data_IF_072964477773
#
_entry.id   IF_072964477773
#
_cell.length_a   1.000
_cell.length_b   1.000
_cell.length_c   1.000
_cell.angle_alpha   90.00
_cell.angle_beta   90.00
_cell.angle_gamma   90.00
#
_symmetry.space_group_name_H-M   'P 1'
#
loop_
_entity.id
_entity.type
_entity.pdbx_description
1 polymer ?
#
# COMPACT_ATOMS: atom_id res chain seq x y z
N UNK A 1 45.12 -23.75 -75.52
CA UNK A 1 43.79 -24.59 -75.12
C UNK A 1 43.79 -24.13 -73.65
N UNK A 2 42.65 -22.99 -73.73
CA UNK A 2 41.32 -23.56 -73.05
C UNK A 2 41.70 -24.31 -71.76
N UNK A 3 41.03 -23.84 -70.32
CA UNK A 3 39.73 -23.12 -70.51
C UNK A 3 39.96 -22.28 -68.69
N UNK A 4 38.86 -21.26 -68.81
CA UNK A 4 38.15 -21.18 -67.92
C UNK A 4 38.71 -21.15 -65.93
N UNK A 5 39.03 -19.85 -65.25
CA UNK A 5 38.63 -19.64 -63.60
C UNK A 5 37.49 -19.02 -63.62
N UNK A 6 36.75 -19.55 -62.85
CA UNK A 6 35.37 -18.59 -62.38
C UNK A 6 35.19 -17.56 -61.63
N UNK A 7 34.87 -16.42 -61.59
CA UNK A 7 34.23 -15.55 -61.26
C UNK A 7 33.39 -16.57 -59.56
N UNK A 8 34.19 -15.76 -58.84
CA UNK A 8 33.29 -16.32 -57.15
C UNK A 8 32.75 -14.58 -56.73
N UNK A 9 31.66 -14.45 -56.37
CA UNK A 9 31.59 -12.93 -56.03
C UNK A 9 31.73 -12.71 -54.22
N UNK A 10 32.47 -11.71 -54.12
CA UNK A 10 33.08 -11.39 -52.99
C UNK A 10 31.14 -10.80 -52.52
N UNK A 11 30.42 -11.24 -51.52
CA UNK A 11 29.43 -10.46 -51.18
C UNK A 11 29.87 -9.82 -49.94
N UNK A 12 29.26 -8.32 -50.17
CA UNK A 12 29.66 -7.39 -49.47
C UNK A 12 28.78 -7.18 -47.81
N UNK A 13 28.96 -7.64 -46.63
CA UNK A 13 28.01 -7.70 -45.43
C UNK A 13 27.91 -6.43 -45.20
N UNK A 14 26.92 -5.69 -45.30
CA UNK A 14 26.64 -4.33 -45.34
C UNK A 14 25.82 -4.39 -43.41
N UNK A 15 26.68 -4.75 -42.58
CA UNK A 15 26.59 -4.63 -41.12
C UNK A 15 25.12 -3.31 -41.30
N UNK A 16 24.45 -3.50 -40.86
CA UNK A 16 23.47 -2.14 -40.24
C UNK A 16 23.61 -2.37 -38.94
N UNK A 17 24.41 -1.81 -38.28
CA UNK A 17 24.26 -0.85 -37.13
C UNK A 17 22.87 -0.20 -36.64
N UNK A 18 21.95 -0.47 -36.40
CA UNK A 18 21.15 0.14 -35.72
C UNK A 18 21.37 0.86 -34.65
N UNK A 19 22.32 2.24 -35.06
CA UNK A 19 22.44 2.98 -33.42
C UNK A 19 21.02 3.24 -32.63
N UNK A 20 20.26 2.16 -31.71
CA UNK A 20 19.49 2.37 -31.12
C UNK A 20 19.93 3.85 -30.19
N UNK A 21 19.98 4.72 -30.80
CA UNK A 21 20.22 6.40 -29.47
C UNK A 21 18.71 5.73 -28.71
N UNK A 22 18.85 5.43 -27.77
CA UNK A 22 18.14 5.11 -26.59
C UNK A 22 17.68 6.79 -26.06
N UNK A 23 16.69 7.16 -26.30
CA UNK A 23 16.20 7.99 -25.80
C UNK A 23 16.45 7.94 -24.34
N UNK A 24 17.50 8.02 -23.58
CA UNK A 24 17.09 8.48 -22.23
C UNK A 24 15.83 9.25 -21.47
N UNK A 25 14.38 8.65 -21.49
CA UNK A 25 13.62 9.68 -20.91
C UNK A 25 14.43 10.10 -19.30
N UNK A 26 14.47 11.19 -19.66
CA UNK A 26 14.74 12.47 -18.41
C UNK A 26 14.43 11.63 -17.07
N UNK A 27 15.04 11.65 -16.46
CA UNK A 27 15.20 11.26 -14.84
C UNK A 27 13.92 11.86 -14.50
N UNK A 28 12.91 11.28 -13.50
CA UNK A 28 11.43 11.62 -13.19
C UNK A 28 11.99 12.42 -11.81
N UNK A 29 11.58 13.90 -11.91
CA UNK A 29 12.09 14.34 -10.28
C UNK A 29 11.00 13.92 -9.65
N UNK A 30 11.22 13.87 -8.53
CA UNK A 30 10.32 13.94 -7.11
C UNK A 30 10.94 14.93 -6.68
N UNK A 31 9.36 15.86 -5.78
CA UNK A 31 9.40 17.19 -5.05
C UNK A 31 8.74 16.50 -3.63
N UNK A 32 8.71 16.85 -2.19
CA UNK A 32 8.25 16.78 -1.47
C UNK A 32 7.33 17.27 -1.14
N UNK A 33 5.72 17.02 -0.92
CA UNK A 33 4.56 17.74 -0.27
C UNK A 33 4.26 17.17 1.47
N UNK A 34 3.85 18.47 1.80
CA UNK A 34 2.70 18.15 2.99
C UNK A 34 1.57 18.50 2.74
N UNK A 35 0.43 18.18 3.19
CA UNK A 35 -0.81 18.43 3.84
C UNK A 35 -0.98 18.06 5.41
N UNK A 36 -1.12 18.94 5.72
CA UNK A 36 -1.70 19.37 6.85
C UNK A 36 -3.67 19.83 7.33
N UNK A 37 -4.25 19.04 8.57
CA UNK A 37 -5.43 19.23 8.76
C UNK A 37 -6.05 18.82 10.11
N UNK A 38 -7.00 19.52 10.72
CA UNK A 38 -7.40 19.72 12.34
C UNK A 38 -8.24 17.86 11.71
N UNK A 39 -7.47 17.33 13.17
CA UNK A 39 -8.52 15.84 13.24
C UNK A 39 -9.73 16.08 13.80
N UNK A 40 -10.47 17.39 14.04
CA UNK A 40 -11.51 17.64 14.60
C UNK A 40 -12.69 17.99 13.51
N UNK A 41 -11.71 17.82 12.97
CA UNK A 41 -12.69 17.88 10.60
C UNK A 41 -12.75 16.80 10.33
N UNK A 42 -12.35 15.69 10.49
CA UNK A 42 -11.78 14.03 10.16
C UNK A 42 -12.64 13.38 10.78
N UNK A 43 -13.53 12.75 10.31
CA UNK A 43 -14.15 11.19 11.14
C UNK A 43 -13.58 10.02 10.28
N UNK A 44 -12.88 9.88 8.88
CA UNK A 44 -12.67 8.92 8.12
C UNK A 44 -11.03 9.11 7.61
N UNK A 45 -10.23 8.63 7.62
CA UNK A 45 -8.83 8.88 6.64
C UNK A 45 -9.29 7.56 5.57
N UNK A 46 -8.88 7.91 4.43
CA UNK A 46 -9.09 6.85 3.36
C UNK A 46 -7.65 6.83 2.51
N UNK A 47 -7.09 5.89 2.48
CA UNK A 47 -5.50 6.02 2.04
C UNK A 47 -5.51 4.83 1.05
N UNK A 48 -5.95 5.23 -0.13
CA UNK A 48 -5.98 4.30 -1.34
C UNK A 48 -5.03 4.84 -2.92
N UNK A 49 -3.82 3.68 -1.98
CA UNK A 49 -2.55 4.31 -2.92
C UNK A 49 -1.85 3.26 -3.69
N UNK A 50 -1.11 3.19 -4.70
CA UNK A 50 -0.57 1.77 -5.33
C UNK A 50 1.29 1.90 -4.90
N UNK A 51 1.72 0.81 -4.78
CA UNK A 51 3.07 0.20 -4.67
C UNK A 51 3.22 1.31 -3.84
N UNK A 52 3.05 2.31 -2.55
CA UNK A 52 3.21 2.83 -1.63
C UNK A 52 3.58 2.24 -0.58
N UNK A 53 4.68 2.66 0.50
CA UNK A 53 4.77 2.15 1.50
C UNK A 53 3.89 3.35 2.71
N UNK A 54 3.66 3.16 3.52
CA UNK A 54 2.86 3.92 4.54
C UNK A 54 3.52 3.64 5.73
N UNK A 55 3.94 4.89 6.43
CA UNK A 55 4.55 4.51 8.01
C UNK A 55 3.74 5.45 8.89
N UNK A 56 3.17 5.00 10.15
CA UNK A 56 2.25 5.95 10.38
C UNK A 56 2.98 6.57 11.92
N UNK A 57 2.61 7.58 12.80
CA UNK A 57 3.33 8.02 13.72
C UNK A 57 2.64 9.03 14.39
N UNK A 58 2.95 8.73 15.30
CA UNK A 58 2.19 9.89 16.71
C UNK A 58 2.37 11.35 15.81
N UNK A 59 1.35 12.28 16.06
CA UNK A 59 1.33 13.40 15.97
C UNK A 59 1.58 14.08 16.63
N UNK A 60 2.24 15.25 17.38
CA UNK A 60 2.50 16.13 18.07
C UNK A 60 1.75 17.71 18.46
N UNK A 61 0.74 17.40 17.47
CA UNK A 61 -0.48 18.64 17.78
C UNK A 61 -1.70 17.76 17.52
N UNK A 62 -2.77 18.75 17.47
CA UNK A 62 -4.04 18.76 17.49
C UNK A 62 -4.60 18.24 15.72
N UNK A 63 -3.70 18.27 14.92
CA UNK A 63 -3.46 17.73 13.32
C UNK A 63 -3.14 16.57 12.86
N UNK A 64 -3.60 16.32 11.85
CA UNK A 64 -3.47 14.93 10.96
C UNK A 64 -2.05 15.74 10.06
N UNK A 65 -1.01 15.02 9.91
CA UNK A 65 -0.42 15.67 8.86
C UNK A 65 0.41 14.29 8.01
N UNK A 66 0.16 14.48 6.62
CA UNK A 66 0.81 14.07 5.67
C UNK A 66 1.76 14.33 4.87
N UNK A 67 2.94 13.43 4.85
CA UNK A 67 4.26 14.16 4.07
C UNK A 67 4.13 13.31 3.21
N UNK A 68 4.76 13.53 1.78
CA UNK A 68 4.79 12.33 0.44
C UNK A 68 5.79 13.09 -0.43
N UNK A 69 6.31 12.63 -1.36
CA UNK A 69 7.02 12.28 -2.74
C UNK A 69 5.76 12.22 -3.81
N UNK A 70 5.78 13.69 -4.64
CA UNK A 70 5.26 13.11 -5.98
C UNK A 70 5.76 13.71 -7.23
N UNK A 71 6.22 13.30 -8.05
CA UNK A 71 6.00 13.84 -9.71
C UNK A 71 5.25 13.93 -10.42
N UNK A 72 5.57 14.58 -11.69
CA UNK A 72 4.42 14.92 -12.70
C UNK A 72 3.90 13.65 -13.21
N UNK A 73 4.46 12.73 -13.01
CA UNK A 73 3.83 11.13 -13.63
C UNK A 73 3.20 10.21 -12.39
N UNK A 74 3.45 10.56 -11.59
CA UNK A 74 2.92 9.80 -9.97
C UNK A 74 2.65 10.99 -8.78
N UNK A 75 1.46 10.78 -8.90
CA UNK A 75 0.95 12.19 -8.07
C UNK A 75 -0.54 11.79 -7.23
N UNK A 76 -1.10 12.59 -6.08
CA UNK A 76 -1.93 11.56 -5.34
C UNK A 76 -2.88 13.31 -5.50
N UNK A 77 -4.33 12.64 -5.49
CA UNK A 77 -5.68 13.50 -4.81
C UNK A 77 -5.94 13.56 -3.58
N UNK A 78 -5.54 14.69 -2.90
CA UNK A 78 -5.78 14.89 -1.37
C UNK A 78 -6.92 15.54 -1.48
N UNK A 79 -8.08 15.11 -0.38
CA UNK A 79 -9.48 15.87 -0.52
C UNK A 79 -10.05 15.81 0.67
N UNK A 80 -10.72 16.52 1.15
CA UNK A 80 -11.50 16.58 2.68
C UNK A 80 -13.25 16.71 1.92
N UNK A 81 -13.56 16.25 1.63
CA UNK A 81 -15.26 16.03 2.05
C UNK A 81 -15.82 16.92 3.10
N UNK A 82 -17.00 17.55 2.65
CA UNK A 82 -18.25 17.63 3.47
C UNK A 82 -18.95 16.43 4.11
N UNK A 83 -18.22 15.24 3.86
CA UNK A 83 -18.56 14.27 4.52
C UNK A 83 -17.44 13.80 6.33
N UNK A 84 -16.48 14.94 6.30
CA UNK A 84 -15.67 14.71 6.95
C UNK A 84 -14.51 13.49 6.26
N UNK A 85 -14.38 13.01 4.91
CA UNK A 85 -13.33 12.01 4.57
C UNK A 85 -12.29 12.69 4.12
N UNK A 86 -10.57 12.96 5.30
CA UNK A 86 -9.82 12.98 4.21
C UNK A 86 -9.30 12.15 3.51
N UNK A 87 -9.52 11.76 2.12
CA UNK A 87 -9.01 11.06 1.23
C UNK A 87 -7.72 11.32 0.64
N UNK A 88 -6.74 10.21 0.55
CA UNK A 88 -5.98 10.38 -0.63
C UNK A 88 -5.74 9.03 -1.20
N UNK A 89 -5.27 9.71 -2.48
CA UNK A 89 -6.00 8.18 -3.74
C UNK A 89 -4.90 8.28 -4.79
N UNK A 90 -4.01 7.42 -4.89
CA UNK A 90 -2.40 7.44 -6.08
C UNK A 90 -3.59 7.72 -7.79
N UNK A 91 -2.91 8.74 -8.57
CA UNK A 91 -3.32 9.09 -10.01
C UNK A 91 -1.71 8.98 -10.61
N UNK A 92 -1.54 8.73 -11.86
CA UNK A 92 -0.21 8.33 -12.45
C UNK A 92 -0.87 8.99 -13.93
N UNK A 93 0.06 9.21 -14.78
CA UNK A 93 0.19 9.94 -15.93
C UNK A 93 1.46 8.84 -16.83
N UNK A 94 1.96 7.43 -16.47
CA UNK A 94 2.95 6.48 -16.74
C UNK A 94 2.51 6.57 -17.83
N UNK A 95 3.32 6.62 -19.17
CA UNK A 95 3.57 5.73 -20.22
C UNK A 95 4.38 3.87 -19.72
N UNK A 96 3.52 2.98 -20.71
CA UNK A 96 4.14 1.80 -20.53
C UNK A 96 5.76 1.96 -20.35
N UNK A 97 6.17 2.33 -21.51
CA UNK A 97 7.94 2.76 -21.14
C UNK A 97 8.26 3.45 -19.96
N UNK A 98 7.62 4.30 -19.03
CA UNK A 98 8.07 4.54 -17.96
C UNK A 98 8.05 3.53 -16.71
N UNK A 99 8.19 1.96 -17.10
CA UNK A 99 8.20 1.15 -16.12
C UNK A 99 9.51 0.40 -16.74
N UNK A 100 10.41 0.92 -17.11
CA UNK A 100 11.92 0.31 -18.36
C UNK A 100 12.64 1.25 -17.18
N UNK A 101 13.48 0.36 -16.37
CA UNK A 101 14.13 1.38 -15.39
C UNK A 101 14.18 0.91 -13.97
N UNK A 102 13.18 0.28 -14.31
CA UNK A 102 12.49 -0.17 -11.98
C UNK A 102 11.74 0.97 -11.76
N UNK A 103 11.52 0.87 -10.53
CA UNK A 103 10.91 1.78 -9.37
C UNK A 103 11.95 2.76 -9.01
N UNK A 104 10.66 3.62 -8.68
CA UNK A 104 11.52 4.85 -7.86
C UNK A 104 12.03 4.54 -6.47
N UNK A 105 13.17 5.11 -6.22
CA UNK A 105 13.73 4.67 -5.04
C UNK A 105 12.73 4.73 -3.59
N UNK A 106 12.72 4.28 -2.65
CA UNK A 106 12.07 4.24 -1.67
C UNK A 106 11.20 4.93 -1.14
N UNK A 107 12.48 6.40 -1.15
CA UNK A 107 11.86 7.53 -0.17
C UNK A 107 11.18 8.59 -0.68
N UNK A 108 10.82 7.89 -2.02
CA UNK A 108 10.10 8.60 -2.90
C UNK A 108 8.97 7.90 -3.24
N UNK A 109 8.60 6.89 -2.74
CA UNK A 109 7.62 5.68 -2.04
C UNK A 109 6.90 5.74 -1.13
N UNK A 110 7.62 6.20 0.16
CA UNK A 110 6.84 6.30 1.29
C UNK A 110 6.16 7.49 2.00
N UNK A 111 5.29 6.90 2.20
CA UNK A 111 4.07 8.09 2.49
C UNK A 111 3.99 8.31 4.09
N UNK A 112 4.25 9.28 4.97
CA UNK A 112 4.45 9.60 6.44
C UNK A 112 2.88 10.03 6.69
N UNK A 113 2.48 9.80 7.85
CA UNK A 113 1.31 10.20 8.37
C UNK A 113 0.86 9.91 9.93
N UNK A 114 0.88 11.26 10.42
CA UNK A 114 1.09 11.68 11.83
C UNK A 114 -0.29 11.48 11.99
N UNK A 115 -0.77 10.99 13.25
CA UNK A 115 -2.04 10.62 13.52
C UNK A 115 -2.29 11.40 14.92
N UNK A 116 -3.19 12.05 15.28
CA UNK A 116 -3.22 12.86 16.81
C UNK A 116 -3.57 11.84 18.16
N UNK A 117 -4.06 11.99 18.88
CA UNK A 117 -4.62 11.05 19.69
C UNK A 117 -5.85 11.96 19.96
N UNK A 118 -6.89 11.40 18.68
CA UNK A 118 -8.20 11.99 18.23
C UNK A 118 -8.91 11.28 18.23
N UNK A 119 -10.03 11.16 18.63
CA UNK A 119 -11.34 10.59 18.17
C UNK A 119 -11.48 10.40 16.87
N UNK A 120 -11.19 9.81 15.79
CA UNK A 120 -11.18 9.47 14.22
C UNK A 120 -11.97 8.24 14.51
N UNK A 121 -13.24 8.10 13.69
CA UNK A 121 -14.04 7.03 13.65
C UNK A 121 -13.50 5.83 12.93
N UNK A 122 -12.94 6.48 11.71
CA UNK A 122 -12.75 4.99 10.31
C UNK A 122 -10.88 5.45 10.12
N UNK A 123 -10.42 4.28 9.81
CA UNK A 123 -9.12 3.69 8.78
C UNK A 123 -9.40 2.79 7.55
N UNK A 124 -8.97 3.77 6.49
CA UNK A 124 -9.46 2.40 5.42
C UNK A 124 -8.25 2.74 4.65
N UNK A 125 -6.94 1.74 4.57
CA UNK A 125 -6.22 1.42 3.64
C UNK A 125 -6.34 0.53 2.65
N UNK A 126 -5.24 0.83 2.01
CA UNK A 126 -5.55 -0.06 0.51
C UNK A 126 -3.91 0.60 -0.41
N UNK A 127 -3.13 -0.65 -0.54
CA UNK A 127 -2.04 -0.54 -1.35
C UNK A 127 -2.32 -1.78 -1.98
N UNK A 128 -1.29 -1.79 -3.32
CA UNK A 128 -0.88 -2.91 -3.89
C UNK A 128 0.09 -3.79 -3.66
N UNK A 129 0.93 -3.38 -3.19
CA UNK A 129 2.60 -3.91 -2.39
C UNK A 129 2.95 -3.16 -1.29
N UNK A 130 4.20 -3.53 -0.85
CA UNK A 130 4.55 -2.98 0.37
C UNK A 130 3.96 -3.39 2.03
N UNK A 131 4.87 -3.51 2.91
CA UNK A 131 4.13 -4.11 4.41
C UNK A 131 3.29 -3.12 4.42
N UNK A 132 2.44 -2.89 5.48
CA UNK A 132 1.53 -2.42 6.56
C UNK A 132 1.98 -2.69 7.39
N UNK A 133 2.25 -1.40 8.37
CA UNK A 133 2.80 -1.67 10.01
C UNK A 133 1.67 -0.69 10.58
N UNK A 134 1.08 -0.88 11.34
CA UNK A 134 0.29 -0.07 12.11
C UNK A 134 0.57 -0.57 13.50
N UNK A 135 1.30 1.03 14.10
CA UNK A 135 1.74 1.03 15.65
C UNK A 135 0.54 1.04 16.47
N UNK A 136 0.58 1.40 17.66
CA UNK A 136 -0.92 1.38 18.62
C UNK A 136 -1.36 3.00 18.16
N UNK A 137 -2.72 2.14 18.15
CA UNK A 137 -3.81 3.76 17.00
C UNK A 137 -5.12 2.98 17.76
N UNK A 138 -5.91 4.11 18.10
CA UNK A 138 -7.26 3.71 18.14
C UNK A 138 -7.93 4.66 17.31
N UNK A 139 -9.26 3.82 16.94
CA UNK A 139 -10.18 4.34 16.04
C UNK A 139 -11.64 3.92 16.78
N UNK A 140 -12.61 5.01 16.79
CA UNK A 140 -14.20 4.79 18.00
C UNK A 140 -14.90 4.02 17.08
N UNK A 141 -14.94 3.46 15.49
CA UNK A 141 -15.23 2.93 14.42
C UNK A 141 -14.50 1.91 14.14
N UNK A 142 -14.43 1.67 12.38
CA UNK A 142 -13.72 0.75 11.95
C UNK A 142 -12.32 1.09 11.16
N UNK A 143 -11.71 -0.33 11.35
CA UNK A 143 -10.45 -0.28 10.45
C UNK A 143 -10.52 -1.35 9.24
N UNK A 144 -10.38 -0.57 8.29
CA UNK A 144 -10.37 -1.87 6.89
C UNK A 144 -8.84 -1.54 6.26
N UNK A 145 -8.12 -2.53 5.86
CA UNK A 145 -6.95 -2.76 5.61
C UNK A 145 -7.04 -3.71 4.15
N UNK A 146 -6.92 -3.24 3.51
CA UNK A 146 -6.37 -4.13 1.77
C UNK A 146 -5.26 -4.33 1.22
N UNK A 147 -4.75 -5.03 1.54
CA UNK A 147 -2.84 -5.57 1.02
C UNK A 147 -3.42 -6.25 -0.79
N UNK A 148 -2.42 -6.10 -1.79
CA UNK A 148 -2.25 -7.13 -2.94
C UNK A 148 -0.95 -8.06 -2.35
N UNK A 149 -0.06 -7.67 -2.17
CA UNK A 149 1.69 -7.76 -1.95
C UNK A 149 2.04 -7.32 -0.85
N UNK A 150 2.22 -8.14 0.43
CA UNK A 150 2.40 -7.42 1.71
C UNK A 150 2.02 -8.04 2.64
N UNK A 151 2.59 -8.10 4.50
CA UNK A 151 2.04 -8.35 5.26
C UNK A 151 1.14 -7.45 6.00
N UNK A 152 0.47 -8.10 6.64
CA UNK A 152 0.02 -6.50 7.77
C UNK A 152 0.41 -7.34 8.95
N UNK A 153 0.86 -5.95 9.76
CA UNK A 153 1.43 -6.01 11.11
C UNK A 153 0.51 -5.31 11.81
N UNK A 154 0.55 -5.77 12.97
CA UNK A 154 -0.90 -4.79 14.06
C UNK A 154 0.09 -4.74 15.28
N UNK A 155 0.28 -3.41 15.94
CA UNK A 155 0.52 -3.35 17.26
C UNK A 155 -0.56 -2.92 17.95
N UNK A 156 -1.15 -3.29 18.85
CA UNK A 156 -2.48 -3.15 19.86
C UNK A 156 -3.13 -1.85 19.27
N UNK A 157 -3.91 -2.21 17.82
CA UNK A 157 -4.64 -1.94 17.34
C UNK A 157 -6.15 -2.20 18.34
N UNK A 158 -6.59 -0.76 18.53
CA UNK A 158 -7.63 -0.46 18.94
C UNK A 158 -8.62 0.18 17.86
N UNK A 159 -9.64 -0.91 17.45
CA UNK A 159 -11.08 -0.63 16.91
C UNK A 159 -12.22 -0.51 18.01
N UNK A 160 -13.23 0.51 17.48
CA UNK A 160 -14.27 0.68 18.54
C UNK A 160 -15.51 -0.49 18.01
N UNK A 161 -15.53 -0.74 16.64
CA UNK A 161 -16.85 -1.64 16.03
C UNK A 161 -16.25 -2.95 15.06
N UNK A 162 -15.15 -2.37 14.15
CA UNK A 162 -15.25 -3.83 13.21
C UNK A 162 -13.38 -3.23 12.48
N UNK A 163 -12.99 -4.82 12.67
CA UNK A 163 -11.47 -4.60 12.24
C UNK A 163 -11.34 -5.58 10.87
N UNK A 164 -11.13 -5.38 9.46
CA UNK A 164 -11.02 -6.00 8.72
C UNK A 164 -10.09 -6.25 7.74
N UNK A 165 -9.08 -7.19 7.46
CA UNK A 165 -7.66 -7.56 7.40
C UNK A 165 -7.83 -8.18 5.65
N UNK A 166 -7.26 -7.90 4.84
CA UNK A 166 -6.97 -8.49 3.62
C UNK A 166 -5.80 -8.48 3.32
N UNK A 167 -5.29 -9.90 2.77
CA UNK A 167 -4.18 -9.36 1.79
C UNK A 167 -4.00 -10.67 0.81
N UNK A 168 -3.70 -10.27 -0.39
CA UNK A 168 -3.47 -11.80 -1.03
C UNK A 168 -1.96 -12.69 -0.92
N UNK A 169 -1.25 -12.51 -1.01
CA UNK A 169 -0.27 -12.90 -0.85
C UNK A 169 0.88 -12.02 0.27
N UNK A 170 1.04 -12.71 1.48
CA UNK A 170 1.46 -12.11 3.14
C UNK A 170 1.09 -12.70 4.24
N UNK A 171 1.50 -12.60 5.18
CA UNK A 171 1.22 -12.71 6.33
C UNK A 171 0.02 -11.61 7.00
N UNK A 172 -0.76 -12.28 7.86
CA UNK A 172 -1.30 -10.95 8.72
C UNK A 172 -0.73 -11.51 9.85
N UNK A 173 -0.42 -10.51 11.03
CA UNK A 173 0.05 -10.73 12.52
C UNK A 173 -0.43 -9.76 12.94
N UNK A 174 0.20 -10.23 14.37
CA UNK A 174 0.42 -8.69 15.42
C UNK A 174 -0.82 -8.85 16.87
N UNK A 175 -1.10 -7.70 17.39
CA UNK A 175 -2.37 -7.38 18.59
C UNK A 175 -3.41 -6.90 18.46
N UNK A 176 -4.03 -7.30 18.87
CA UNK A 176 -5.90 -6.31 18.70
C UNK A 176 -6.34 -6.10 20.24
N UNK A 177 -6.57 -5.09 20.64
CA UNK A 177 -7.14 -4.16 22.09
C UNK A 177 -8.29 -5.28 22.01
N UNK A 178 -8.73 -5.63 22.91
CA UNK A 178 -10.04 -6.21 23.48
C UNK A 178 -9.64 -7.74 23.70
N UNK A 179 -10.89 -8.85 23.99
CA UNK A 179 -10.85 -9.81 24.88
C UNK A 179 -11.25 -10.70 23.54
N UNK A 180 -10.89 -12.07 23.51
CA UNK A 180 -11.27 -12.86 22.54
C UNK A 180 -13.03 -12.86 22.11
N UNK A 181 -13.17 -12.36 23.58
CA UNK A 181 -14.97 -12.85 23.55
C UNK A 181 -15.58 -11.67 23.22
N UNK A 182 -14.90 -10.77 23.26
CA UNK A 182 -15.46 -9.23 22.25
C UNK A 182 -15.76 -9.43 21.03
N UNK A 183 -14.82 -10.19 20.11
CA UNK A 183 -15.05 -10.77 18.53
C UNK A 183 -16.00 -11.46 18.03
N UNK A 184 -17.03 -11.01 17.21
CA UNK A 184 -17.68 -12.29 15.89
C UNK A 184 -16.40 -12.21 15.17
N UNK A 185 -16.21 -13.55 14.89
CA UNK A 185 -14.47 -13.29 14.04
C UNK A 185 -15.36 -14.18 12.89
N UNK A 186 -15.47 -13.99 11.46
CA UNK A 186 -14.65 -14.76 10.50
C UNK A 186 -12.87 -14.56 9.34
N UNK A 187 -12.84 -15.58 9.57
CA UNK A 187 -11.30 -15.75 9.02
C UNK A 187 -11.06 -17.11 8.23
N UNK A 188 -10.36 -16.48 7.08
CA UNK A 188 -10.28 -17.84 5.72
C UNK A 188 -7.99 -17.54 5.54
N UNK A 189 -7.84 -18.23 5.73
CA UNK A 189 -6.55 -18.46 5.43
C UNK A 189 -6.22 -19.93 4.45
N UNK A 190 -6.36 -19.52 2.87
CA UNK A 190 -6.31 -20.52 1.84
C UNK A 190 -5.23 -21.17 1.57
N UNK A 191 -4.07 -20.66 1.92
CA UNK A 191 -2.70 -21.51 1.83
C UNK A 191 -1.80 -20.98 2.56
N UNK A 192 -2.38 -21.62 3.73
CA UNK A 192 -1.89 -20.93 5.11
C UNK A 192 -2.25 -21.73 6.57
N UNK A 193 -1.70 -21.69 7.26
CA UNK A 193 -2.59 -21.34 8.54
C UNK A 193 -3.16 -20.23 9.79
N UNK A 194 -4.13 -20.01 10.11
CA UNK A 194 -4.61 -19.35 10.89
C UNK A 194 -5.26 -19.95 12.34
N UNK A 195 -4.44 -18.94 13.27
CA UNK A 195 -4.84 -19.13 14.91
C UNK A 195 -6.14 -18.45 15.44
N UNK A 196 -7.03 -18.41 14.54
CA UNK A 196 -8.31 -17.90 14.67
C UNK A 196 -9.37 -19.35 13.74
N UNK A 197 -10.70 -19.19 14.56
CA UNK A 197 -11.43 -19.93 14.25
C UNK A 197 -11.86 -19.72 13.57
N UNK A 198 -12.62 -19.91 11.95
CA UNK A 198 -13.28 -20.19 10.96
C UNK A 198 -13.98 -19.86 10.67
N UNK A 199 -14.77 -19.28 12.09
CA UNK A 199 -15.93 -18.68 11.89
C UNK A 199 -16.34 -18.84 13.68
N UNK A 200 -16.89 -17.57 14.24
CA UNK A 200 -17.37 -17.35 15.69
C UNK A 200 -18.51 -16.22 15.51
N UNK A 201 -19.68 -16.51 15.64
CA UNK A 201 -20.95 -15.80 15.51
C UNK A 201 -21.18 -14.95 16.55
N UNK A 202 -20.70 -14.78 17.79
CA UNK A 202 -20.73 -13.57 18.87
C UNK A 202 -19.63 -13.21 19.53
N UNK A 203 -19.84 -11.77 19.47
CA UNK A 203 -19.24 -10.81 19.76
C UNK A 203 -19.88 -9.19 19.96
N UNK A 204 -19.67 -8.54 20.11
CA UNK A 204 -19.98 -7.54 20.30
C UNK A 204 -19.45 -6.03 18.74
N UNK A 205 -17.88 -6.65 18.93
CA UNK A 205 -17.29 -6.22 17.69
C UNK A 205 -16.77 -7.07 16.48
N UNK A 206 -17.00 -6.93 15.39
CA UNK A 206 -16.30 -7.47 14.39
C UNK A 206 -14.94 -7.54 13.72
N UNK A 207 -14.26 -8.95 13.75
CA UNK A 207 -12.40 -9.15 13.07
C UNK A 207 -13.28 -10.29 11.57
N UNK A 208 -12.51 -9.34 10.54
CA UNK A 208 -12.78 -10.24 9.55
C UNK A 208 -11.11 -10.41 8.96
N UNK A 209 -10.73 -11.19 8.97
CA UNK A 209 -9.62 -11.78 8.00
C UNK A 209 -9.51 -12.39 7.04
N UNK A 210 -8.47 -12.41 6.13
CA UNK A 210 -8.48 -13.09 5.14
C UNK A 210 -7.09 -12.80 4.26
N UNK A 211 -6.51 -14.01 4.15
CA UNK A 211 -5.35 -14.24 3.23
C UNK A 211 -5.66 -15.52 2.10
N UNK A 212 -4.91 -15.12 1.11
CA UNK A 212 -5.30 -16.73 0.02
C UNK A 212 -3.38 -16.95 0.18
N UNK A 213 -2.49 -16.58 0.10
CA UNK A 213 -1.40 -16.99 0.14
C UNK A 213 -0.39 -16.49 1.50
N UNK A 214 -0.27 -17.34 2.78
CA UNK A 214 0.54 -16.63 4.22
C UNK A 214 -0.63 -17.16 5.07
N UNK A 215 -0.25 -16.99 6.40
CA UNK A 215 -0.78 -17.48 7.92
C UNK A 215 -1.26 -15.72 8.43
N UNK A 216 -2.58 -16.45 9.19
CA UNK A 216 -2.82 -15.44 10.22
C UNK A 216 -2.15 -15.93 11.56
N UNK A 217 -1.59 -14.54 12.42
CA UNK A 217 -1.36 -15.21 13.68
C UNK A 217 -2.05 -13.78 14.38
N UNK A 218 -3.00 -13.42 15.14
CA UNK A 218 -3.38 -12.40 15.42
C UNK A 218 -3.48 -12.93 17.44
N UNK A 219 -3.27 -12.05 17.75
CA UNK A 219 -3.17 -12.05 19.55
C UNK A 219 -4.42 -10.91 20.15
N UNK A 220 -5.04 -11.46 20.78
CA UNK A 220 -6.05 -10.02 22.09
C UNK A 220 -5.09 -9.75 23.14
N UNK A 221 -5.34 -8.52 22.89
CA UNK A 221 -4.45 -7.80 23.93
C UNK A 221 -5.34 -6.61 25.11
N UNK A 222 -4.88 -6.89 26.01
CA UNK A 222 -5.23 -5.34 26.74
C UNK A 222 -5.04 -4.38 26.65
#
# INVERSE_FOLDING_TARGET
>A
MINATKKLAMSVLIILSVILAGCSSEPITYEEKNYATSAAEVDTITIDVKDRKIEFFQSEDEKIHISYNESEKEFYKIDLSDGKELSMVYASHKDWDDYIGGKAAQENRTIQVWIPDASIENLILKTSNEEIELPPLSFAGAVNIKINNGNIQLDKLNAGTTVTLETKNGDISGSIVGSYDDFAILSEAKKGKSNLPPNKSRGDKTLNVSTNNGNINLEFVD
#
